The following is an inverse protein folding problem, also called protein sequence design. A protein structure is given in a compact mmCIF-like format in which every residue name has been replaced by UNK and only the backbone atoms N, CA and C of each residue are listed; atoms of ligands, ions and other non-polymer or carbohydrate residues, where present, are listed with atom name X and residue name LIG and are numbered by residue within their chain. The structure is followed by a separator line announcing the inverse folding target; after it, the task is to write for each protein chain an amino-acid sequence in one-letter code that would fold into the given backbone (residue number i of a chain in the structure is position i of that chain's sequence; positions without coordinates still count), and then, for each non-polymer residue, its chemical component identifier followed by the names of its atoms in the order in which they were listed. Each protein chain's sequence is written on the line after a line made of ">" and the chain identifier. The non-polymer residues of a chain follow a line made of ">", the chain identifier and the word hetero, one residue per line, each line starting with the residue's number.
data_IF_498658934594
#
_entry.id   IF_498658934594
#
_cell.length_a   1.000
_cell.length_b   1.000
_cell.length_c   1.000
_cell.angle_alpha   90.00
_cell.angle_beta   90.00
_cell.angle_gamma   90.00
#
_symmetry.space_group_name_H-M   'P 1'
#
loop_
_entity.id
_entity.type
_entity.pdbx_description
1 polymer ?
#
# COMPACT_ATOMS: atom_id res chain seq x y z
N UNK A 1 -19.24 24.84 -3.70
CA UNK A 1 -19.45 23.64 -2.50
C UNK A 1 -17.95 23.92 -2.44
N UNK A 2 -17.68 23.08 -1.15
CA UNK A 2 -16.61 22.59 -0.37
C UNK A 2 -16.34 21.35 -0.11
N UNK A 3 -14.83 20.28 -0.42
CA UNK A 3 -14.78 19.10 0.39
C UNK A 3 -14.21 19.16 1.51
N UNK A 4 -14.34 18.12 2.34
CA UNK A 4 -13.52 18.79 3.49
C UNK A 4 -12.57 16.95 3.63
N UNK A 5 -11.42 17.42 3.66
CA UNK A 5 -10.74 15.70 4.10
C UNK A 5 -10.66 15.84 5.77
N UNK A 6 -10.96 14.80 6.38
CA UNK A 6 -10.70 14.52 7.52
C UNK A 6 -9.42 13.62 7.93
N UNK A 7 -8.96 13.53 9.02
CA UNK A 7 -7.95 12.57 9.73
C UNK A 7 -8.75 11.85 10.72
N UNK A 8 -8.11 10.05 10.58
CA UNK A 8 -8.70 9.50 11.08
C UNK A 8 -9.61 9.62 12.48
N UNK A 9 -8.74 11.28 13.41
CA UNK A 9 -9.15 11.30 14.66
C UNK A 9 -10.60 12.38 14.51
N UNK A 10 -10.95 12.32 13.08
CA UNK A 10 -11.86 13.44 13.49
C UNK A 10 -11.41 15.01 12.60
N UNK A 11 -10.10 15.24 13.37
CA UNK A 11 -9.72 16.61 12.85
C UNK A 11 -9.63 17.17 11.24
N UNK A 12 -10.03 18.25 11.36
CA UNK A 12 -9.78 18.64 9.63
C UNK A 12 -8.25 18.40 9.09
N UNK A 13 -8.10 17.75 8.42
CA UNK A 13 -6.97 17.25 7.64
C UNK A 13 -6.61 18.74 5.95
N UNK A 14 -7.85 19.06 5.67
CA UNK A 14 -7.93 19.70 4.64
C UNK A 14 -9.17 20.16 3.63
N UNK A 15 -9.42 21.74 3.36
CA UNK A 15 -11.08 21.88 3.21
C UNK A 15 -10.65 22.84 1.64
N UNK A 16 -10.96 21.61 0.54
CA UNK A 16 -10.97 21.35 -0.91
C UNK A 16 -11.87 22.75 -1.19
N UNK A 17 -12.08 24.06 -1.29
CA UNK A 17 -12.65 24.49 -1.93
C UNK A 17 -13.25 24.81 -3.48
N UNK A 18 -14.34 24.34 -3.72
CA UNK A 18 -15.02 24.12 -5.03
C UNK A 18 -14.81 22.31 -5.36
N UNK A 19 -14.42 21.54 -4.79
CA UNK A 19 -13.90 20.71 -5.10
C UNK A 19 -15.29 19.55 -4.72
N UNK A 20 -15.74 18.92 -5.45
CA UNK A 20 -17.15 18.05 -5.52
C UNK A 20 -16.62 16.47 -5.29
N UNK A 21 -15.23 16.01 -5.30
CA UNK A 21 -14.73 14.17 -5.23
C UNK A 21 -13.76 14.33 -4.28
N UNK A 22 -13.44 13.45 -3.63
CA UNK A 22 -12.20 13.07 -2.71
C UNK A 22 -11.29 13.50 -3.85
N UNK A 23 -11.71 12.84 -5.06
CA UNK A 23 -10.27 12.90 -6.19
C UNK A 23 -9.69 14.60 -5.90
N UNK A 24 -10.71 15.15 -6.44
CA UNK A 24 -10.38 16.65 -6.06
C UNK A 24 -9.68 17.56 -4.91
N UNK A 25 -10.85 17.03 -4.27
CA UNK A 25 -9.74 17.87 -2.80
C UNK A 25 -8.60 17.24 -2.87
N UNK A 26 -8.53 16.05 -3.04
CA UNK A 26 -6.85 15.48 -2.68
C UNK A 26 -5.78 15.90 -3.58
N UNK A 27 -6.11 16.09 -4.79
CA UNK A 27 -5.55 17.04 -5.57
C UNK A 27 -5.02 18.30 -5.44
N UNK A 28 -6.54 19.20 -5.20
CA UNK A 28 -5.83 20.44 -4.19
C UNK A 28 -5.12 20.75 -2.95
N UNK A 29 -5.17 19.44 -1.91
CA UNK A 29 -4.41 19.06 -1.32
C UNK A 29 -2.77 18.88 -1.61
N UNK A 30 -2.55 17.87 -2.11
CA UNK A 30 -1.26 17.73 -2.70
C UNK A 30 -0.54 18.90 -3.07
N UNK A 31 -1.44 19.66 -4.40
CA UNK A 31 -0.76 21.21 -4.89
C UNK A 31 -0.66 22.02 -4.14
N UNK A 32 -1.13 22.00 -2.79
CA UNK A 32 -1.13 23.44 -1.96
C UNK A 32 -0.02 22.26 -0.81
N UNK A 33 0.52 21.13 -0.90
CA UNK A 33 1.51 20.89 0.14
C UNK A 33 1.14 20.74 1.02
N UNK A 34 -0.34 20.18 1.62
CA UNK A 34 -1.03 19.68 3.31
C UNK A 34 -0.66 18.33 3.22
N UNK A 35 -0.62 18.08 4.57
CA UNK A 35 -0.26 17.31 5.56
C UNK A 35 -1.52 16.30 5.38
N UNK A 36 -1.52 15.38 4.33
CA UNK A 36 -2.13 14.43 4.72
C UNK A 36 -2.28 13.12 5.60
N UNK A 37 -1.14 13.50 6.41
CA UNK A 37 -1.28 12.32 7.78
C UNK A 37 -2.36 11.95 8.08
N UNK A 38 -2.54 10.60 8.29
CA UNK A 38 -3.97 9.79 8.66
C UNK A 38 -5.29 10.40 8.04
N UNK A 39 -5.31 10.93 6.91
CA UNK A 39 -6.37 11.56 6.53
C UNK A 39 -7.19 10.35 6.59
N UNK A 40 -8.55 10.39 6.41
CA UNK A 40 -9.54 9.00 6.07
C UNK A 40 -9.82 9.57 4.45
N UNK A 41 -9.57 8.31 3.92
CA UNK A 41 -10.20 7.85 2.52
C UNK A 41 -9.95 6.58 2.39
N UNK A 42 -10.96 6.32 3.39
CA UNK A 42 -11.35 4.69 2.77
C UNK A 42 -12.99 4.86 1.58
N UNK A 43 -12.17 4.11 0.82
CA UNK A 43 -12.81 3.72 -0.58
C UNK A 43 -13.25 5.06 -1.33
N UNK A 44 -11.80 6.00 -1.09
CA UNK A 44 -11.97 6.91 -2.10
C UNK A 44 -11.50 6.28 -3.53
N UNK A 45 -12.21 7.24 -4.53
CA UNK A 45 -12.21 6.92 -5.95
C UNK A 45 -10.94 8.07 -6.43
N UNK A 46 -9.28 7.67 -6.10
CA UNK A 46 -8.10 8.52 -6.75
C UNK A 46 -7.55 7.95 -7.87
N UNK A 47 -8.37 7.04 -8.82
CA UNK A 47 -8.09 6.69 -9.74
C UNK A 47 -7.03 7.87 -10.61
N UNK A 48 -6.20 7.13 -11.52
CA UNK A 48 -4.86 8.13 -12.34
C UNK A 48 -5.30 9.31 -11.49
N UNK A 49 -4.57 9.79 -9.64
CA UNK A 49 -5.29 10.98 -9.19
C UNK A 49 -3.49 11.34 -8.91
N UNK A 50 -3.46 12.79 -9.27
CA UNK A 50 -1.67 12.74 -9.00
C UNK A 50 -1.10 13.05 -7.99
N UNK A 51 -0.78 12.24 -7.11
CA UNK A 51 -0.56 12.12 -5.46
C UNK A 51 1.22 11.87 -5.77
N UNK A 52 2.45 12.19 -6.08
CA UNK A 52 3.55 12.53 -6.06
C UNK A 52 4.19 13.38 -4.77
N UNK A 53 4.38 12.91 -4.01
CA UNK A 53 5.28 13.74 -3.16
C UNK A 53 4.25 14.18 -1.61
N UNK A 54 2.77 13.22 -2.16
CA UNK A 54 2.10 13.14 -1.11
C UNK A 54 2.22 12.68 0.17
N UNK A 55 2.18 13.69 1.63
CA UNK A 55 2.01 13.07 2.91
C UNK A 55 1.10 12.29 3.00
N UNK A 56 1.37 11.13 3.08
CA UNK A 56 0.14 10.04 3.14
C UNK A 56 0.12 9.07 4.40
N UNK A 57 1.74 8.99 5.14
CA UNK A 57 1.77 9.10 6.58
C UNK A 57 0.32 8.05 7.41
N UNK A 58 0.11 7.22 7.56
CA UNK A 58 -1.06 6.72 8.75
C UNK A 58 -2.21 6.72 8.16
N UNK A 59 -2.79 7.39 6.06
CA UNK A 59 -3.49 7.70 6.02
C UNK A 59 -4.34 6.03 5.89
N UNK A 60 -5.94 6.26 6.46
CA UNK A 60 -6.52 5.33 5.57
C UNK A 60 -7.30 5.07 4.16
N UNK A 61 -6.48 4.55 3.52
CA UNK A 61 -6.67 4.13 2.36
C UNK A 61 -7.23 3.03 1.83
N UNK A 62 -7.88 2.11 3.21
CA UNK A 62 -9.13 0.51 2.90
C UNK A 62 -9.62 1.19 1.61
N UNK A 63 -9.67 0.27 0.91
CA UNK A 63 -10.26 0.08 -0.29
C UNK A 63 -10.35 0.83 -0.97
N UNK A 64 -9.04 1.76 -1.56
CA UNK A 64 -9.15 3.05 -2.20
C UNK A 64 -9.24 2.72 -3.34
N UNK A 65 -9.52 3.48 -4.82
CA UNK A 65 -9.08 2.90 -5.69
C UNK A 65 -8.30 3.54 -6.10
N UNK A 66 -6.87 3.21 -6.62
CA UNK A 66 -5.51 3.93 -6.75
C UNK A 66 -5.08 3.53 -8.06
N UNK A 67 -5.81 2.70 -9.13
CA UNK A 67 -5.65 2.53 -10.60
C UNK A 67 -4.83 3.87 -11.06
N UNK A 68 -3.62 3.24 -11.85
CA UNK A 68 -2.69 3.98 -12.29
C UNK A 68 -2.69 5.52 -11.92
N UNK A 69 -3.00 5.63 -10.13
CA UNK A 69 -2.35 6.46 -9.63
C UNK A 69 -1.03 6.74 -9.42
N UNK A 70 -0.29 8.67 -9.58
CA UNK A 70 1.21 8.78 -9.30
C UNK A 70 1.15 8.62 -8.31
N UNK A 71 2.18 7.86 -7.27
CA UNK A 71 2.50 7.99 -6.06
C UNK A 71 3.66 8.49 -5.95
N UNK A 72 4.89 8.81 -6.97
CA UNK A 72 6.05 8.70 -7.02
C UNK A 72 6.55 9.49 -6.06
N UNK A 73 7.43 9.22 -4.93
CA UNK A 73 7.65 9.67 -3.65
C UNK A 73 7.18 9.86 -2.71
N UNK A 74 6.18 9.54 -2.54
CA UNK A 74 4.69 9.67 -1.47
C UNK A 74 4.93 8.97 -0.20
N UNK A 75 4.69 9.58 0.55
CA UNK A 75 5.20 8.95 2.00
C UNK A 75 4.08 8.27 2.31
N UNK A 76 4.08 6.74 2.22
CA UNK A 76 3.11 5.97 3.11
C UNK A 76 3.32 4.90 3.90
N UNK A 77 4.51 5.92 5.00
CA UNK A 77 4.98 4.52 5.92
C UNK A 77 3.27 4.53 6.70
N UNK A 78 3.10 3.32 7.27
CA UNK A 78 2.09 2.94 7.98
C UNK A 78 0.41 3.59 7.44
N UNK A 79 0.17 3.44 5.98
CA UNK A 79 -0.93 3.45 5.60
C UNK A 79 -1.51 2.54 5.28
N UNK A 80 -2.77 2.53 5.82
CA UNK A 80 -3.59 1.31 5.43
C UNK A 80 -4.48 0.94 3.98
N UNK A 81 -3.66 0.49 3.60
CA UNK A 81 -3.97 0.21 2.09
C UNK A 81 -5.05 -1.48 2.09
N UNK A 82 -5.58 -1.83 3.05
CA UNK A 82 -6.37 -3.27 2.67
C UNK A 82 -7.48 -3.20 1.46
N UNK A 83 -7.90 -3.52 1.01
CA UNK A 83 -8.30 -3.59 0.02
C UNK A 83 -7.91 -2.50 -1.06
N UNK A 84 -7.32 -2.11 -0.95
CA UNK A 84 -6.95 -0.92 -2.20
C UNK A 84 -6.71 -1.35 -3.12
N UNK A 85 -6.57 -0.56 -4.50
CA UNK A 85 -6.46 -0.97 -5.64
C UNK A 85 -5.74 -0.61 -6.39
N UNK A 86 -3.99 -0.87 -6.60
CA UNK A 86 -3.05 -0.14 -6.74
C UNK A 86 -2.25 -0.82 -8.07
N UNK A 87 -3.16 -1.48 -9.47
CA UNK A 87 -2.50 -2.12 -10.04
C UNK A 87 -2.20 -0.62 -11.08
N UNK A 88 -1.32 -0.54 -11.87
CA UNK A 88 -0.47 0.14 -12.69
C UNK A 88 -0.65 1.62 -12.22
N UNK A 89 -0.04 1.69 -10.60
CA UNK A 89 0.20 2.91 -10.03
C UNK A 89 1.50 2.69 -10.05
N UNK A 90 1.79 4.11 -10.15
CA UNK A 90 3.61 4.55 -10.05
C UNK A 90 3.75 4.72 -8.88
N UNK A 91 4.96 3.93 -8.32
CA UNK A 91 5.23 3.80 -6.58
C UNK A 91 7.12 4.17 -6.57
N UNK A 92 7.76 4.73 -7.94
CA UNK A 92 9.01 4.75 -7.76
C UNK A 92 9.13 6.12 -6.61
N UNK A 93 10.34 5.92 -5.68
CA UNK A 93 10.80 6.75 -4.38
C UNK A 93 9.47 6.86 -3.42
N UNK A 94 8.44 5.99 -3.82
CA UNK A 94 7.35 6.01 -2.75
C UNK A 94 8.03 5.30 -1.27
N UNK A 95 7.84 5.81 -0.09
CA UNK A 95 7.96 5.04 1.24
C UNK A 95 6.93 4.72 1.65
N UNK A 96 7.35 3.67 2.71
CA UNK A 96 6.39 2.87 3.25
C UNK A 96 5.69 1.76 2.77
N UNK A 97 6.14 1.59 1.17
CA UNK A 97 5.45 0.41 0.13
C UNK A 97 6.54 0.11 -0.65
N UNK A 98 7.01 -1.01 -0.93
CA UNK A 98 7.68 -1.96 -1.87
C UNK A 98 6.86 -2.55 -2.90
N UNK A 99 7.37 -2.30 -4.31
CA UNK A 99 6.71 -3.13 -5.24
C UNK A 99 7.64 -3.97 -5.48
N UNK A 100 7.50 -5.15 -5.94
CA UNK A 100 8.40 -6.16 -6.93
C UNK A 100 8.46 -6.15 -8.18
N UNK A 101 6.64 -5.44 -8.93
CA UNK A 101 6.27 -6.45 -10.00
C UNK A 101 5.23 -7.23 -9.93
N UNK A 102 4.87 -7.71 -10.91
CA UNK A 102 3.67 -9.07 -11.42
C UNK A 102 4.95 -10.45 -11.34
N UNK A 103 4.26 -11.55 -10.51
CA UNK A 103 4.73 -12.71 -10.65
C UNK A 103 3.54 -13.41 -10.78
N UNK A 104 4.04 -14.17 -12.03
CA UNK A 104 2.74 -14.95 -12.34
C UNK A 104 1.43 -14.48 -12.84
N UNK A 105 2.05 -12.90 -13.41
CA UNK A 105 0.61 -12.29 -13.59
C UNK A 105 0.08 -11.42 -12.23
N UNK A 106 0.73 -11.96 -10.89
CA UNK A 106 -0.30 -11.17 -9.79
C UNK A 106 0.77 -10.19 -9.15
N UNK A 107 0.05 -8.62 -9.03
CA UNK A 107 0.97 -7.78 -8.59
C UNK A 107 1.49 -8.03 -7.02
N UNK A 108 2.43 -7.82 -6.67
CA UNK A 108 2.70 -8.02 -5.03
C UNK A 108 3.57 -6.77 -4.66
N UNK A 109 2.64 -6.50 -3.74
CA UNK A 109 3.34 -5.14 -2.67
C UNK A 109 4.12 -5.97 -1.28
N UNK A 110 4.71 -5.23 -0.49
CA UNK A 110 5.03 -4.89 0.94
C UNK A 110 4.52 -3.75 1.24
N UNK A 111 3.78 -3.50 2.71
CA UNK A 111 3.12 -2.20 2.99
C UNK A 111 3.59 -1.83 4.55
N UNK A 112 4.21 -1.47 4.85
CA UNK A 112 5.03 -1.16 6.67
C UNK A 112 4.13 -0.97 7.41
N UNK A 113 4.01 -1.77 8.62
CA UNK A 113 2.79 -1.81 9.39
C UNK A 113 3.21 -1.91 10.29
N UNK A 114 3.13 -1.36 11.91
CA UNK A 114 3.11 -1.42 12.68
C UNK A 114 3.40 -3.16 13.26
N UNK A 115 3.53 -4.15 13.72
CA UNK A 115 3.98 -5.60 14.30
C UNK A 115 4.72 -6.03 12.90
N UNK A 116 4.88 -5.44 11.55
CA UNK A 116 5.88 -6.25 10.49
C UNK A 116 5.08 -5.80 9.35
N UNK A 117 5.70 -5.60 7.87
CA UNK A 117 5.08 -6.20 6.66
C UNK A 117 4.38 -6.75 6.60
N UNK A 118 2.78 -6.22 6.15
CA UNK A 118 1.52 -6.98 5.11
C UNK A 118 2.19 -6.93 4.09
N UNK A 119 1.60 -8.48 3.16
CA UNK A 119 1.96 -8.45 1.57
C UNK A 119 0.86 -8.55 0.73
N UNK A 120 0.72 -7.76 -0.36
CA UNK A 120 -0.42 -8.25 -1.26
C UNK A 120 0.55 -8.94 -1.87
N UNK A 121 -1.15 -9.91 -2.93
CA UNK A 121 -0.52 -11.19 -3.69
C UNK A 121 -1.80 -11.13 -4.32
N UNK A 122 -1.92 -10.02 -5.79
CA UNK A 122 -3.34 -10.16 -6.08
C UNK A 122 -4.40 -9.79 -5.19
N UNK A 123 -5.50 -10.37 -4.81
CA UNK A 123 -6.46 -9.71 -4.30
C UNK A 123 -6.70 -9.93 -2.76
N UNK A 124 -5.42 -10.70 -2.47
CA UNK A 124 -5.17 -10.76 -0.90
C UNK A 124 -4.47 -10.33 -0.41
N UNK A 125 -4.11 -10.11 1.12
CA UNK A 125 -3.20 -9.43 2.36
C UNK A 125 -3.29 -10.43 3.12
N UNK A 126 -1.48 -11.02 3.48
CA UNK A 126 -0.74 -11.85 4.17
C UNK A 126 0.15 -11.08 5.23
N UNK A 127 0.35 -11.61 6.58
CA UNK A 127 1.61 -11.72 6.80
C UNK A 127 3.05 -12.06 6.20
N UNK A 128 3.79 -11.55 6.34
CA UNK A 128 4.79 -13.05 5.91
C UNK A 128 4.82 -14.53 6.18
N UNK A 129 4.53 -14.68 7.20
CA UNK A 129 4.25 -16.36 8.07
C UNK A 129 2.98 -16.70 6.89
N UNK A 130 1.99 -15.85 7.14
CA UNK A 130 0.76 -16.85 6.36
C UNK A 130 1.16 -16.57 4.88
N UNK A 131 2.26 -15.76 4.11
CA UNK A 131 2.43 -15.63 2.99
C UNK A 131 2.93 -17.25 2.83
N UNK A 132 4.40 -17.50 3.42
CA UNK A 132 5.09 -18.35 3.80
C UNK A 132 4.96 -19.82 3.85
N UNK A 133 3.67 -19.82 4.35
CA UNK A 133 2.95 -21.31 4.74
C UNK A 133 1.86 -21.47 3.56
N UNK A 134 1.20 -20.51 2.56
CA UNK A 134 0.30 -20.41 1.71
C UNK A 134 1.16 -21.10 0.45
N UNK A 135 2.30 -20.73 0.67
CA UNK A 135 2.86 -20.85 -0.82
C UNK A 135 4.28 -21.64 -0.46
N UNK A 136 4.82 -21.76 0.69
CA UNK A 136 5.81 -23.01 1.17
C UNK A 136 5.41 -24.27 0.83
N UNK A 137 4.15 -24.57 1.59
CA UNK A 137 3.98 -26.45 1.78
C UNK A 137 2.78 -26.55 0.72
N UNK A 138 2.63 -25.95 -0.08
CA UNK A 138 1.40 -26.09 -1.03
C UNK A 138 -0.28 -26.48 -0.26
N UNK A 139 -0.07 -25.16 0.54
CA UNK A 139 -1.03 -25.09 1.00
C UNK A 139 -2.38 -23.60 0.06
N UNK A 140 -3.30 -24.01 -0.42
CA UNK A 140 -4.13 -22.50 -0.70
C UNK A 140 -4.70 -22.77 -2.30
N UNK A 141 -5.87 -22.90 -2.55
CA UNK A 141 -6.40 -22.28 -4.07
C UNK A 141 -5.78 -21.59 -4.98
N UNK A 142 -5.04 -22.19 -5.99
CA UNK A 142 -4.28 -21.73 -7.22
C UNK A 142 -2.73 -22.14 -6.64
N UNK A 143 -2.42 -22.85 -5.71
CA UNK A 143 -1.12 -22.75 -5.60
C UNK A 143 -0.60 -24.57 -6.44
N UNK A 144 0.40 -24.32 -7.01
CA UNK A 144 0.58 -25.07 -7.83
C UNK A 144 2.21 -25.49 -8.04
N UNK A 145 2.72 -26.98 -8.24
CA UNK A 145 4.30 -27.14 -7.62
C UNK A 145 4.78 -26.01 -8.62
N UNK A 146 4.54 -25.17 -9.70
CA UNK A 146 4.79 -24.29 -10.73
C UNK A 146 4.74 -22.87 -10.09
N UNK A 147 4.09 -22.37 -9.29
CA UNK A 147 3.53 -21.33 -9.44
C UNK A 147 3.95 -21.01 -7.33
N UNK A 148 4.10 -21.92 -6.93
CA UNK A 148 4.18 -21.98 -5.61
C UNK A 148 5.66 -21.26 -4.87
N UNK A 149 6.67 -21.76 -5.59
CA UNK A 149 8.24 -21.76 -5.63
C UNK A 149 8.45 -20.05 -5.95
N UNK A 150 7.88 -19.93 -7.42
CA UNK A 150 8.37 -18.28 -7.48
C UNK A 150 7.36 -17.41 -7.19
N UNK A 151 6.13 -17.64 -5.96
CA UNK A 151 5.76 -16.67 -5.29
C UNK A 151 5.89 -16.58 -3.93
N UNK A 152 6.89 -17.77 -3.38
CA UNK A 152 7.32 -17.57 -2.41
C UNK A 152 8.95 -17.10 -2.40
N UNK A 153 9.68 -17.29 -3.61
CA UNK A 153 10.66 -16.18 -3.82
C UNK A 153 10.46 -14.68 -4.06
N UNK A 154 9.52 -14.58 -4.35
CA UNK A 154 8.70 -12.90 -4.27
C UNK A 154 8.24 -12.53 -2.93
N UNK A 155 7.68 -13.16 -2.11
CA UNK A 155 7.86 -13.03 -0.80
C UNK A 155 9.10 -12.62 -0.15
N UNK A 156 10.16 -13.87 -0.41
CA UNK A 156 11.36 -13.48 0.92
C UNK A 156 12.40 -12.20 -0.37
N UNK A 157 11.89 -12.15 -1.51
CA UNK A 157 12.63 -10.38 -1.87
C UNK A 157 12.11 -9.70 -1.07
N UNK A 158 10.47 -9.19 -0.91
CA UNK A 158 9.78 -8.60 -0.06
C UNK A 158 10.50 -8.28 0.89
N UNK A 159 10.71 -9.37 1.67
CA UNK A 159 10.98 -9.22 2.75
C UNK A 159 12.36 -9.17 3.23
N UNK A 160 13.28 -9.42 2.33
CA UNK A 160 14.89 -8.44 2.15
C UNK A 160 14.72 -7.30 1.91
N UNK A 161 13.90 -6.45 1.25
CA UNK A 161 13.71 -5.73 0.65
C UNK A 161 13.03 -4.44 1.61
N UNK A 162 12.31 -4.99 2.45
CA UNK A 162 11.77 -4.43 3.96
C UNK A 162 13.00 -4.35 4.84
N UNK A 163 14.14 -5.70 5.06
CA UNK A 163 14.72 -5.42 6.20
C UNK A 163 15.95 -4.31 5.43
N UNK A 164 16.13 -3.90 4.54
CA UNK A 164 17.16 -3.31 3.74
C UNK A 164 16.45 -1.72 4.26
N UNK A 165 15.06 -1.12 4.27
CA UNK A 165 14.38 -0.32 4.54
C UNK A 165 14.15 -0.27 6.20
N UNK A 166 14.76 -0.93 6.48
CA UNK A 166 14.79 -0.98 8.25
C UNK A 166 13.41 -0.86 8.71
N UNK A 167 12.23 -1.70 8.30
CA UNK A 167 11.45 -2.07 8.76
C UNK A 167 11.26 -2.96 9.90
N UNK A 168 10.24 -3.00 10.74
CA UNK A 168 10.00 -3.49 12.25
C UNK A 168 10.02 -5.15 11.63
N UNK A 169 10.56 -6.25 11.68
CA UNK A 169 9.65 -7.08 11.70
C UNK A 169 9.87 -8.14 12.54
N UNK A 170 8.13 -8.74 12.95
CA UNK A 170 7.65 -9.34 14.00
C UNK A 170 8.92 -10.38 14.21
N UNK A 171 8.94 -10.86 15.31
CA UNK A 171 10.15 -11.82 15.79
C UNK A 171 9.39 -13.12 15.58
N UNK A 172 10.29 -13.84 15.03
CA UNK A 172 9.92 -15.32 14.43
C UNK A 172 9.92 -15.52 13.34
N UNK A 173 9.57 -14.31 12.68
CA UNK A 173 9.62 -14.40 10.82
C UNK A 173 11.31 -13.83 10.13
N UNK A 174 12.28 -14.22 10.94
CA UNK A 174 13.90 -13.80 10.38
C UNK A 174 13.45 -15.11 9.19
N UNK A 175 14.32 -15.01 8.34
CA UNK A 175 14.65 -15.95 7.14
C UNK A 175 15.59 -16.65 8.16
N UNK A 176 14.98 -18.57 7.55
CA UNK A 176 15.83 -19.50 7.70
C UNK A 176 17.21 -18.91 6.96
N UNK A 177 18.43 -18.75 7.94
CA UNK A 177 19.40 -18.92 7.47
C UNK A 177 20.13 -19.83 6.58
#
# INVERSE_FOLDING_TARGET
>A
MSYTIKRTDGNVAYVAKHATSAREAVKAAVKDGANLTRAHLYGADLTRAHLSGAHLTGADLTGAYLYGADLTGAHLSGAHLSGAHLSGAHLSGATGIIRIGPIDGWEMYAVQRSGGPRIKAGCRWFTVGEARGWWGKGGGPGNTPEHGPRMLAGVEALVALARAHEWEMPPGQEVAS
#
